data_IF_439014679036
#
_entry.id   IF_439014679036
#
_cell.length_a   1.000
_cell.length_b   1.000
_cell.length_c   1.000
_cell.angle_alpha   90.00
_cell.angle_beta   90.00
_cell.angle_gamma   90.00
#
_symmetry.space_group_name_H-M   'P 1'
#
loop_
_entity.id
_entity.type
_entity.pdbx_description
1 polymer ?
#
# COMPACT_ATOMS: atom_id res chain seq x y z
N UNK A 1 -0.31 -54.97 76.97
CA UNK A 1 -0.23 -55.17 75.93
C UNK A 1 -0.71 -54.23 75.09
N UNK A 2 0.28 -53.29 74.59
CA UNK A 2 -0.73 -52.32 73.70
C UNK A 2 -0.25 -52.30 72.13
N UNK A 3 -1.43 -52.10 71.68
CA UNK A 3 -1.54 -52.50 69.85
C UNK A 3 -1.29 -50.82 69.42
N UNK A 4 -0.16 -50.32 68.71
CA UNK A 4 0.55 -49.60 68.01
C UNK A 4 -0.58 -48.95 66.74
N UNK A 5 -1.05 -48.23 66.62
CA UNK A 5 -2.45 -48.00 65.75
C UNK A 5 -1.49 -47.23 64.39
N UNK A 6 -0.84 -47.67 63.74
CA UNK A 6 -0.18 -46.81 62.40
C UNK A 6 -1.62 -46.20 61.39
N UNK A 7 -1.45 -45.07 61.48
CA UNK A 7 -2.07 -44.12 60.19
C UNK A 7 -1.34 -44.07 59.20
N UNK A 8 -1.96 -44.22 58.07
CA UNK A 8 -1.86 -44.36 56.76
C UNK A 8 -1.35 -42.87 56.36
N UNK A 9 -0.35 -42.45 55.85
CA UNK A 9 -0.99 -40.49 54.88
C UNK A 9 -1.68 -40.48 54.27
N UNK A 10 -2.57 -40.15 54.07
CA UNK A 10 -3.58 -39.36 53.56
C UNK A 10 -2.90 -38.52 52.18
N UNK A 11 -2.50 -39.22 51.33
CA UNK A 11 -2.03 -39.16 49.96
C UNK A 11 -2.70 -38.51 48.66
N UNK A 12 -4.37 -37.30 49.47
CA UNK A 12 -4.80 -36.50 48.39
C UNK A 12 -3.61 -35.77 47.89
N UNK A 13 -3.23 -35.59 46.42
CA UNK A 13 -3.05 -34.81 45.65
C UNK A 13 -4.57 -34.38 45.46
N UNK A 14 -4.11 -33.04 45.74
CA UNK A 14 -5.76 -32.02 44.91
C UNK A 14 -5.21 -32.26 43.46
N UNK A 15 -5.98 -31.98 42.38
CA UNK A 15 -5.77 -32.11 41.41
C UNK A 15 -6.16 -30.53 41.42
N UNK A 16 -5.13 -29.78 41.30
CA UNK A 16 -5.63 -27.60 41.14
C UNK A 16 -6.29 -27.94 39.36
N UNK A 17 -7.37 -28.16 38.94
CA UNK A 17 -8.08 -27.75 38.14
C UNK A 17 -7.65 -26.25 37.95
N UNK A 18 -6.90 -25.88 36.55
CA UNK A 18 -7.19 -24.33 36.61
C UNK A 18 -8.11 -23.64 36.68
N UNK A 19 -7.98 -22.41 37.30
CA UNK A 19 -9.32 -21.97 37.63
C UNK A 19 -10.04 -21.13 36.16
N UNK A 20 -11.34 -20.76 36.52
CA UNK A 20 -11.56 -20.47 34.58
C UNK A 20 -11.52 -19.21 34.72
N UNK A 21 -10.45 -18.10 35.35
CA UNK A 21 -10.02 -17.30 35.14
C UNK A 21 -8.69 -17.44 34.75
N UNK A 22 -8.04 -17.96 34.84
CA UNK A 22 -6.55 -18.52 34.22
C UNK A 22 -7.20 -18.88 33.03
N UNK A 23 -7.99 -19.86 32.35
CA UNK A 23 -8.29 -20.09 31.43
C UNK A 23 -8.58 -19.30 30.10
N UNK A 24 -9.35 -17.92 30.91
CA UNK A 24 -9.91 -16.69 30.17
C UNK A 24 -8.29 -16.25 29.76
N UNK A 25 -7.84 -15.98 30.78
CA UNK A 25 -6.74 -15.33 30.65
C UNK A 25 -5.72 -15.64 29.56
N UNK A 26 -5.71 -17.03 29.71
CA UNK A 26 -4.29 -17.82 28.72
C UNK A 26 -5.29 -17.76 26.93
N UNK A 27 -6.70 -17.45 26.95
CA UNK A 27 -7.27 -17.57 25.59
C UNK A 27 -7.59 -16.28 25.39
N UNK A 28 -7.27 -14.91 26.28
CA UNK A 28 -7.00 -13.31 25.69
C UNK A 28 -5.65 -12.86 25.05
N UNK A 29 -5.09 -13.84 25.88
CA UNK A 29 -3.38 -13.77 24.87
C UNK A 29 -3.21 -14.47 23.98
N UNK A 30 -3.37 -15.52 23.92
CA UNK A 30 -3.29 -16.45 22.35
C UNK A 30 -4.31 -15.46 21.28
N UNK A 31 -5.76 -14.71 21.67
CA UNK A 31 -6.02 -13.83 20.92
C UNK A 31 -5.21 -12.94 20.41
N UNK A 32 -4.40 -12.01 21.45
CA UNK A 32 -3.88 -11.09 21.13
C UNK A 32 -2.57 -11.29 20.48
N UNK A 33 -1.88 -12.19 20.60
CA UNK A 33 -0.72 -13.12 19.99
C UNK A 33 -0.80 -13.24 18.57
N UNK A 34 -2.03 -13.61 18.16
CA UNK A 34 -2.86 -14.05 17.12
C UNK A 34 -3.36 -12.92 16.27
N UNK A 35 -3.47 -11.71 16.51
CA UNK A 35 -3.85 -10.42 16.02
C UNK A 35 -2.53 -9.74 15.81
N UNK A 36 -1.20 -10.25 16.58
CA UNK A 36 -0.14 -9.70 16.38
C UNK A 36 0.74 -10.26 15.29
N UNK A 37 0.78 -11.51 15.35
CA UNK A 37 1.29 -12.10 14.53
C UNK A 37 0.67 -11.98 12.72
N UNK A 38 -1.06 -11.83 12.97
CA UNK A 38 -1.60 -11.91 11.73
C UNK A 38 -0.70 -9.94 11.13
N UNK A 39 -0.89 -8.98 11.15
CA UNK A 39 -0.50 -8.19 10.82
C UNK A 39 1.10 -8.24 10.54
N UNK A 40 1.73 -9.09 11.28
CA UNK A 40 2.95 -9.02 10.73
C UNK A 40 3.04 -9.68 9.61
N UNK A 41 2.59 -11.28 9.48
CA UNK A 41 2.42 -11.87 8.37
C UNK A 41 2.11 -11.28 7.00
N UNK A 42 0.77 -10.38 7.17
CA UNK A 42 0.17 -9.63 6.20
C UNK A 42 1.26 -8.64 5.48
N UNK A 43 2.11 -8.07 6.79
CA UNK A 43 3.05 -7.29 6.45
C UNK A 43 4.26 -7.34 5.44
N UNK A 44 4.40 -8.63 5.74
CA UNK A 44 5.73 -9.75 5.24
C UNK A 44 5.10 -10.05 3.83
N UNK A 45 3.97 -10.41 3.40
CA UNK A 45 3.63 -10.46 2.19
C UNK A 45 3.56 -10.01 1.42
N UNK A 46 2.84 -8.45 1.78
CA UNK A 46 3.17 -7.26 1.00
C UNK A 46 4.09 -6.62 0.59
N UNK A 47 5.34 -6.61 1.37
CA UNK A 47 6.61 -6.90 1.28
C UNK A 47 7.75 -7.69 0.42
N UNK A 48 7.53 -9.26 0.65
CA UNK A 48 7.52 -9.68 -0.24
C UNK A 48 7.17 -9.68 -1.86
N UNK A 49 5.85 -9.45 -2.02
CA UNK A 49 5.16 -9.37 -3.47
C UNK A 49 5.66 -8.08 -4.44
N UNK A 50 5.92 -7.23 -3.32
CA UNK A 50 6.52 -5.90 -3.80
C UNK A 50 8.09 -6.19 -4.65
N UNK A 51 8.55 -7.03 -3.74
CA UNK A 51 10.03 -7.33 -4.11
C UNK A 51 10.04 -7.97 -5.52
N UNK A 52 9.73 -9.28 -5.16
CA UNK A 52 9.64 -10.17 -6.32
C UNK A 52 8.54 -9.42 -7.70
N UNK A 53 8.05 -9.02 -7.47
CA UNK A 53 7.27 -8.02 -8.64
C UNK A 53 8.35 -6.70 -9.24
N UNK A 54 8.73 -6.19 -8.71
CA UNK A 54 9.69 -5.36 -8.88
C UNK A 54 10.90 -5.99 -9.44
N UNK A 55 11.08 -6.93 -9.23
CA UNK A 55 12.53 -7.77 -9.63
C UNK A 55 11.98 -8.29 -11.36
N UNK A 56 11.13 -8.49 -11.29
CA UNK A 56 10.14 -9.10 -12.42
C UNK A 56 9.90 -7.98 -13.44
N UNK A 57 9.56 -6.65 -13.03
CA UNK A 57 9.48 -5.63 -13.21
C UNK A 57 10.50 -5.03 -13.98
N UNK A 58 11.92 -4.91 -13.60
CA UNK A 58 12.96 -4.39 -13.97
C UNK A 58 13.82 -5.50 -14.43
N UNK A 59 13.50 -7.01 -14.52
CA UNK A 59 14.25 -7.94 -15.49
C UNK A 59 13.66 -8.11 -16.28
N UNK A 60 12.53 -7.91 -16.83
CA UNK A 60 11.72 -7.67 -18.15
C UNK A 60 12.73 -6.96 -19.01
N UNK A 61 14.26 -6.96 -19.52
CA UNK A 61 14.27 -6.55 -20.45
C UNK A 61 13.16 -6.85 -21.67
N UNK A 62 12.12 -5.53 -22.12
CA UNK A 62 11.32 -5.91 -22.89
C UNK A 62 12.96 -5.75 -24.39
N UNK A 63 12.64 -7.05 -24.97
CA UNK A 63 13.17 -7.21 -26.36
C UNK A 63 12.24 -6.64 -27.13
N UNK A 64 11.94 -5.59 -27.52
CA UNK A 64 11.32 -4.49 -28.56
C UNK A 64 12.00 -5.47 -29.97
N UNK A 65 10.82 -6.65 -30.12
CA UNK A 65 10.68 -7.41 -31.13
C UNK A 65 10.62 -5.78 -32.38
N UNK A 66 11.84 -5.32 -33.48
CA UNK A 66 11.01 -4.53 -34.41
C UNK A 66 9.16 -4.88 -34.85
N UNK A 67 8.76 -4.03 -34.79
CA UNK A 67 7.37 -3.96 -35.54
C UNK A 67 7.34 -4.08 -36.85
N UNK A 68 7.83 -5.97 -37.47
CA UNK A 68 8.00 -5.87 -38.58
C UNK A 68 6.47 -5.40 -39.58
N UNK A 69 6.08 -4.74 -40.31
CA UNK A 69 4.72 -4.13 -40.82
C UNK A 69 3.55 -5.20 -41.16
N UNK A 70 3.08 -5.10 -39.63
CA UNK A 70 1.53 -5.62 -39.89
C UNK A 70 0.50 -4.72 -40.71
N UNK A 71 -0.10 -5.32 -41.59
CA UNK A 71 -0.82 -4.80 -42.60
C UNK A 71 -2.08 -4.12 -41.08
N UNK A 72 -2.93 -3.65 -41.24
CA UNK A 72 -4.26 -3.30 -41.03
C UNK A 72 -5.29 -4.22 -41.50
N UNK A 73 -5.79 -4.90 -40.49
CA UNK A 73 -7.06 -5.84 -40.66
C UNK A 73 -7.55 -6.87 -39.19
N UNK A 74 -7.85 -5.75 -38.24
CA UNK A 74 -9.32 -6.80 -37.27
C UNK A 74 -9.62 -5.77 -35.96
N UNK A 75 -10.80 -5.54 -36.88
CA UNK A 75 -11.21 -4.56 -35.34
C UNK A 75 -12.35 -6.36 -34.87
N UNK A 76 -11.49 -6.56 -33.74
CA UNK A 76 -11.97 -7.41 -32.40
C UNK A 76 -11.54 -6.71 -31.28
N UNK A 77 -12.32 -6.21 -30.62
CA UNK A 77 -11.78 -5.64 -29.20
C UNK A 77 -11.44 -6.73 -28.20
N UNK A 78 -9.97 -6.51 -28.56
CA UNK A 78 -9.55 -7.14 -27.30
C UNK A 78 -9.50 -6.23 -25.91
N UNK A 79 -10.49 -6.69 -25.33
CA UNK A 79 -10.53 -5.95 -23.89
C UNK A 79 -9.07 -6.85 -23.32
N UNK A 80 -8.13 -5.42 -22.85
CA UNK A 80 -6.83 -5.68 -22.04
C UNK A 80 -7.65 -6.39 -21.26
N UNK A 81 -6.67 -7.54 -20.90
CA UNK A 81 -6.84 -8.46 -19.68
C UNK A 81 -6.48 -7.61 -18.26
N UNK A 82 -8.05 -7.53 -17.93
CA UNK A 82 -7.50 -6.47 -16.66
C UNK A 82 -6.71 -7.62 -15.81
N UNK A 83 -5.31 -7.26 -15.16
CA UNK A 83 -4.33 -8.16 -14.61
C UNK A 83 -4.42 -7.40 -13.20
N UNK A 84 -3.94 -8.35 -11.66
CA UNK A 84 -3.91 -8.46 -10.54
C UNK A 84 -2.46 -7.67 -10.40
N UNK A 85 -1.85 -7.35 -11.42
CA UNK A 85 -0.16 -7.07 -11.47
C UNK A 85 0.19 -6.36 -11.46
N UNK A 86 1.21 -5.65 -11.09
CA UNK A 86 1.39 -3.95 -11.08
C UNK A 86 1.61 -3.40 -12.14
N UNK A 87 0.87 -2.49 -12.79
CA UNK A 87 1.54 -2.11 -13.83
C UNK A 87 2.25 -0.60 -14.07
N UNK A 88 2.91 -0.42 -12.99
CA UNK A 88 3.95 0.58 -12.86
C UNK A 88 4.09 0.72 -10.65
N UNK A 89 5.33 1.87 -11.22
CA UNK A 89 5.93 2.12 -9.20
C UNK A 89 5.70 3.82 -9.24
N UNK A 90 5.59 3.87 -7.96
CA UNK A 90 5.72 5.29 -7.52
C UNK A 90 6.91 4.99 -6.62
N UNK A 91 7.61 6.19 -6.66
CA UNK A 91 9.34 6.06 -6.21
C UNK A 91 9.31 7.49 -5.45
N UNK A 92 9.53 7.76 -4.18
CA UNK A 92 9.43 8.81 -3.57
C UNK A 92 11.44 8.75 -2.61
N UNK A 93 12.22 9.05 -3.32
CA UNK A 93 13.77 8.60 -2.67
C UNK A 93 14.11 9.31 -1.51
N UNK A 94 13.26 10.65 -0.55
CA UNK A 94 13.64 11.40 0.28
C UNK A 94 12.85 10.21 1.80
N UNK A 95 11.64 9.94 1.52
CA UNK A 95 11.60 8.64 2.39
C UNK A 95 11.16 7.38 1.91
N UNK A 96 11.72 6.72 1.27
CA UNK A 96 12.27 5.65 0.96
C UNK A 96 10.99 4.85 0.34
N UNK A 97 9.94 5.35 0.16
CA UNK A 97 8.95 4.60 -0.46
C UNK A 97 9.26 4.22 -1.87
N UNK A 98 9.14 2.74 -2.30
CA UNK A 98 9.02 2.74 -3.65
C UNK A 98 7.45 1.06 -3.30
N UNK A 99 6.49 1.66 -3.92
CA UNK A 99 5.34 0.97 -4.05
C UNK A 99 4.76 0.84 -5.27
N UNK A 100 4.23 -0.22 -5.51
CA UNK A 100 3.38 -0.75 -7.20
C UNK A 100 1.97 0.42 -7.21
N UNK A 101 1.74 0.11 -7.82
CA UNK A 101 0.51 0.29 -8.21
C UNK A 101 -0.32 -0.54 -9.41
N UNK A 102 -1.74 -0.56 -8.99
CA UNK A 102 -2.45 -1.77 -10.10
C UNK A 102 -3.75 -0.46 -11.28
N UNK A 103 -3.75 -1.40 -12.53
CA UNK A 103 -4.66 -0.61 -12.98
C UNK A 103 -5.99 0.02 -12.19
N UNK A 104 -6.74 0.68 -12.75
CA UNK A 104 -7.55 1.73 -12.14
C UNK A 104 -9.12 1.03 -12.03
N UNK A 105 -8.69 -0.13 -12.82
CA UNK A 105 -9.83 -0.92 -13.03
C UNK A 105 -9.80 -2.35 -12.47
N UNK A 106 -8.83 -2.65 -12.01
CA UNK A 106 -8.47 -3.91 -11.03
C UNK A 106 -9.32 -3.74 -9.87
N UNK A 107 -9.89 -5.08 -9.37
CA UNK A 107 -10.24 -5.02 -8.41
C UNK A 107 -9.66 -5.14 -7.06
N UNK A 108 -8.50 -5.12 -6.87
CA UNK A 108 -7.70 -5.18 -6.28
C UNK A 108 -7.06 -3.76 -6.08
N UNK A 109 -7.28 -2.94 -6.88
CA UNK A 109 -7.10 -1.55 -6.82
C UNK A 109 -7.89 -0.68 -5.74
N UNK A 110 -7.54 -0.80 -4.73
CA UNK A 110 -7.87 -0.72 -3.35
C UNK A 110 -7.18 -0.01 -2.21
N UNK A 111 -7.51 0.90 -1.47
CA UNK A 111 -6.93 2.39 -0.82
C UNK A 111 -6.50 0.86 0.25
N UNK A 112 -7.44 -0.38 0.89
CA UNK A 112 -7.25 -0.96 2.22
C UNK A 112 -6.27 -2.22 1.73
N UNK A 113 -6.09 -2.29 0.69
CA UNK A 113 -5.18 -3.47 0.34
C UNK A 113 -3.58 -2.34 -0.35
N UNK A 114 -4.14 -1.60 -1.22
CA UNK A 114 -2.36 -0.99 -1.82
C UNK A 114 -2.95 0.59 -2.03
N UNK A 115 -1.68 0.97 -3.09
CA UNK A 115 -1.92 2.49 -3.44
C UNK A 115 -3.46 2.26 -4.50
N UNK A 116 -3.89 3.33 -4.01
CA UNK A 116 -5.65 3.38 -4.87
C UNK A 116 -4.79 4.46 -5.83
N UNK A 117 -5.02 3.59 -6.96
CA UNK A 117 -5.36 5.09 -8.66
C UNK A 117 -6.47 5.66 -8.46
N UNK A 118 -6.60 6.35 -8.39
CA UNK A 118 -8.30 7.22 -7.53
C UNK A 118 -8.78 7.35 -9.69
N UNK A 119 -10.65 7.05 -9.28
CA UNK A 119 -11.18 7.58 -10.34
C UNK A 119 -11.32 8.54 -11.02
N UNK A 120 -11.20 8.57 -12.21
CA UNK A 120 -10.68 9.71 -12.94
C UNK A 120 -9.23 10.17 -13.25
N UNK A 121 -8.20 9.56 -12.63
CA UNK A 121 -6.96 9.60 -13.00
C UNK A 121 -6.72 10.28 -14.50
N UNK A 122 -5.66 10.38 -14.96
CA UNK A 122 -4.73 10.04 -15.98
C UNK A 122 -3.62 9.09 -15.32
N UNK A 123 -3.33 8.30 -16.82
CA UNK A 123 -2.07 7.75 -16.33
C UNK A 123 -0.96 8.25 -16.47
N UNK A 124 0.68 8.52 -16.08
CA UNK A 124 2.04 9.68 -16.91
C UNK A 124 1.80 9.95 -17.99
N UNK A 125 1.45 9.21 -18.75
CA UNK A 125 1.80 9.15 -20.65
C UNK A 125 1.25 10.00 -21.05
N UNK A 126 -0.41 10.78 -20.43
CA UNK A 126 -0.99 11.88 -20.70
C UNK A 126 -0.75 12.63 -20.67
N UNK A 127 -0.23 13.73 -21.67
CA UNK A 127 -0.11 14.98 -21.93
C UNK A 127 -1.16 16.03 -21.06
N UNK A 128 -0.64 17.20 -20.32
CA UNK A 128 -1.88 17.69 -19.25
C UNK A 128 -2.53 16.85 -18.35
N UNK A 129 -2.33 15.87 -18.48
CA UNK A 129 -3.26 14.61 -17.48
C UNK A 129 -2.86 15.09 -15.73
N UNK A 130 -3.22 14.12 -14.86
CA UNK A 130 -3.15 14.33 -13.76
C UNK A 130 -3.16 12.66 -12.60
N UNK A 131 -2.56 12.57 -12.62
CA UNK A 131 -2.23 10.92 -12.25
C UNK A 131 -2.05 10.98 -10.28
N UNK A 132 -3.74 10.51 -10.44
CA UNK A 132 -4.12 10.67 -8.68
C UNK A 132 -3.39 8.99 -8.27
N UNK A 133 -2.98 9.70 -6.73
CA UNK A 133 -2.46 8.44 -6.11
C UNK A 133 -3.56 8.42 -4.36
N UNK A 134 -3.56 8.07 -4.06
CA UNK A 134 -4.20 8.05 -2.33
C UNK A 134 -3.52 6.51 -1.82
N UNK A 135 -3.11 6.99 -0.69
CA UNK A 135 -3.17 6.08 0.40
C UNK A 135 -2.83 6.48 1.66
N UNK A 136 -3.27 5.20 2.60
CA UNK A 136 -3.04 5.86 4.26
C UNK A 136 -2.24 5.87 4.61
N UNK A 137 -2.23 7.14 5.90
CA UNK A 137 -1.35 7.49 6.48
C UNK A 137 -1.78 6.48 8.44
N UNK A 138 -0.48 6.52 8.86
CA UNK A 138 -0.71 5.60 10.64
C UNK A 138 0.18 4.60 10.17
N UNK A 139 -0.62 4.04 11.89
CA UNK A 139 0.56 2.92 11.84
C UNK A 139 0.02 1.44 11.07
N UNK A 140 -1.16 1.47 10.51
CA UNK A 140 -1.37 -0.02 10.03
C UNK A 140 -0.19 -0.16 8.79
N UNK A 141 -0.10 -1.62 8.62
CA UNK A 141 0.33 -2.61 7.69
C UNK A 141 0.63 -2.05 6.06
N UNK A 142 -0.62 -1.30 6.04
CA UNK A 142 -0.85 -0.43 4.38
C UNK A 142 -1.07 0.55 4.51
N UNK A 143 -0.54 1.63 5.30
CA UNK A 143 0.04 2.99 5.79
C UNK A 143 0.97 2.76 4.88
N UNK A 144 1.03 3.07 3.83
CA UNK A 144 2.09 3.01 2.50
C UNK A 144 2.74 5.09 2.42
N UNK A 145 1.72 5.93 2.60
CA UNK A 145 1.80 7.17 2.86
C UNK A 145 2.13 7.88 4.16
N UNK A 146 2.16 6.85 5.24
CA UNK A 146 2.71 7.48 6.26
C UNK A 146 3.92 8.56 6.30
N UNK A 147 4.37 8.57 5.61
CA UNK A 147 6.09 9.32 5.76
C UNK A 147 6.06 10.24 4.38
N UNK A 148 4.49 10.93 4.13
CA UNK A 148 4.80 11.60 2.96
C UNK A 148 4.32 12.91 3.86
N UNK A 149 4.12 13.33 4.98
CA UNK A 149 4.44 14.53 6.03
C UNK A 149 5.60 15.06 5.75
N UNK A 150 6.76 14.40 5.87
CA UNK A 150 7.84 14.84 5.31
C UNK A 150 8.30 15.43 3.93
N UNK A 151 7.34 15.40 2.86
CA UNK A 151 7.87 16.07 1.85
C UNK A 151 7.91 17.52 2.01
N UNK A 152 8.69 18.31 0.80
CA UNK A 152 8.46 19.58 1.01
C UNK A 152 8.20 19.99 0.02
N UNK A 153 7.67 21.44 -0.69
CA UNK A 153 7.91 21.87 -2.30
C UNK A 153 9.49 21.17 -2.50
N UNK A 154 9.51 20.90 -4.18
CA UNK A 154 11.04 20.90 -4.98
C UNK A 154 11.59 19.59 -4.15
N UNK A 155 10.53 18.63 -3.64
CA UNK A 155 10.77 17.07 -3.87
C UNK A 155 10.85 16.47 -4.87
N UNK A 156 11.55 15.26 -5.12
CA UNK A 156 10.91 14.84 -6.24
C UNK A 156 10.27 13.61 -5.60
N UNK A 157 9.50 13.23 -7.15
CA UNK A 157 9.19 11.75 -6.80
C UNK A 157 8.60 11.09 -8.31
N UNK A 158 9.03 10.05 -8.37
CA UNK A 158 9.38 9.59 -9.70
C UNK A 158 8.17 8.09 -9.94
N UNK A 159 7.34 8.29 -11.04
CA UNK A 159 6.62 6.98 -11.85
C UNK A 159 7.02 6.30 -12.82
N UNK A 160 7.45 5.25 -12.24
CA UNK A 160 7.77 4.19 -13.79
C UNK A 160 6.89 3.52 -14.16
N UNK A 161 6.21 3.55 -15.44
CA UNK A 161 5.18 3.38 -15.99
C UNK A 161 5.70 2.92 -17.75
N UNK A 162 4.84 1.59 -18.32
CA UNK A 162 5.47 1.38 -19.52
C UNK A 162 6.54 1.83 -19.97
N UNK A 163 7.62 1.29 -19.04
CA UNK A 163 9.45 1.31 -19.12
C UNK A 163 9.99 2.90 -19.40
N UNK A 164 9.09 3.53 -18.86
CA UNK A 164 9.34 4.88 -19.21
C UNK A 164 9.67 5.44 -17.04
N UNK A 165 10.07 6.33 -17.15
CA UNK A 165 10.25 6.81 -15.92
C UNK A 165 9.89 8.21 -16.24
N UNK A 166 9.25 8.66 -15.23
CA UNK A 166 8.26 10.28 -15.55
C UNK A 166 8.74 11.08 -13.96
N UNK A 167 9.62 11.98 -13.78
CA UNK A 167 9.95 12.85 -12.78
C UNK A 167 9.31 14.06 -12.96
N UNK A 168 8.67 13.90 -11.29
CA UNK A 168 8.08 15.32 -10.66
C UNK A 168 8.71 15.60 -9.66
N UNK A 169 8.53 17.10 -9.44
CA UNK A 169 8.75 17.92 -8.52
C UNK A 169 8.02 18.31 -7.83
N UNK A 170 7.50 18.38 -6.88
CA UNK A 170 6.60 19.05 -5.70
C UNK A 170 6.32 20.29 -5.91
N UNK A 171 5.23 20.79 -5.86
CA UNK A 171 5.21 22.27 -6.51
C UNK A 171 3.92 23.01 -5.21
N UNK A 172 3.12 22.07 -4.60
CA UNK A 172 2.48 22.80 -4.00
C UNK A 172 1.65 21.59 -2.65
N UNK A 173 1.49 21.93 -1.50
CA UNK A 173 1.02 21.00 -0.55
C UNK A 173 0.02 21.80 0.43
N UNK A 174 -0.84 21.26 0.35
CA UNK A 174 -2.21 22.13 1.09
C UNK A 174 -2.95 20.62 1.78
N UNK A 175 -3.69 21.51 3.18
CA UNK A 175 -4.62 20.32 3.44
C UNK A 175 -6.37 20.69 3.52
N UNK A 176 -7.25 20.07 3.20
CA UNK A 176 -8.39 20.24 3.55
C UNK A 176 -9.52 19.64 4.23
N UNK A 177 -10.52 19.61 4.39
CA UNK A 177 -11.43 18.74 5.34
C UNK A 177 -11.89 17.38 4.69
N UNK A 178 -12.20 16.69 5.42
CA UNK A 178 -12.42 15.39 4.43
C UNK A 178 -13.88 15.52 4.52
N UNK A 179 -14.60 16.01 3.95
CA UNK A 179 -16.13 16.06 3.65
C UNK A 179 -16.66 15.29 2.44
N UNK A 180 -15.83 14.42 2.22
CA UNK A 180 -16.87 13.51 0.92
C UNK A 180 -16.09 14.23 -0.72
N UNK A 181 -15.56 15.57 -0.60
CA UNK A 181 -15.51 15.65 -1.76
C UNK A 181 -13.50 16.63 -1.30
N UNK A 182 -12.77 16.62 -2.96
CA UNK A 182 -11.42 16.82 -3.18
C UNK A 182 -11.63 17.66 -4.02
N UNK A 183 -11.01 19.16 -3.61
CA UNK A 183 -10.26 20.23 -4.85
C UNK A 183 -9.22 19.70 -4.93
N UNK A 184 -8.55 19.80 -6.01
CA UNK A 184 -7.45 19.59 -6.86
C UNK A 184 -7.03 21.24 -7.19
N UNK A 185 -5.88 21.34 -6.81
CA UNK A 185 -5.24 22.82 -7.07
C UNK A 185 -3.91 22.58 -7.89
N UNK A 186 -4.15 22.53 -9.41
CA UNK A 186 -3.21 22.19 -10.27
C UNK A 186 -3.33 23.44 -11.19
N UNK A 187 -2.04 23.49 -11.91
CA UNK A 187 -1.55 23.65 -13.42
C UNK A 187 -2.61 22.86 -14.27
N UNK A 188 -3.37 23.17 -15.04
CA UNK A 188 -4.51 22.59 -16.31
C UNK A 188 -3.37 22.63 -17.42
N UNK A 189 -2.07 23.20 -17.61
CA UNK A 189 -1.01 23.22 -18.64
C UNK A 189 -0.53 22.05 -18.19
N UNK A 190 -0.08 21.84 -17.65
CA UNK A 190 1.33 20.48 -17.21
C UNK A 190 0.50 19.12 -16.54
N UNK A 191 1.27 18.22 -16.92
CA UNK A 191 1.01 17.01 -16.72
C UNK A 191 1.50 17.18 -15.43
N UNK A 192 0.75 16.85 -14.28
CA UNK A 192 0.97 16.26 -12.77
C UNK A 192 0.73 15.07 -12.37
N UNK A 193 1.13 14.87 -11.48
CA UNK A 193 1.11 13.63 -9.73
C UNK A 193 0.09 14.28 -8.35
N UNK A 194 -0.72 13.68 -8.58
CA UNK A 194 -1.57 14.30 -7.22
C UNK A 194 -1.06 12.89 -6.58
N UNK A 195 -1.03 13.15 -4.86
CA UNK A 195 -0.65 12.14 -3.55
C UNK A 195 -1.65 12.67 -2.62
N UNK A 196 -2.60 12.00 -2.55
CA UNK A 196 -3.39 12.27 -1.50
C UNK A 196 -3.07 10.87 -0.15
N UNK A 197 -3.42 11.83 1.06
CA UNK A 197 -3.58 11.21 2.31
C UNK A 197 -4.30 11.41 3.44
N UNK A 198 -4.51 11.01 4.48
CA UNK A 198 -4.52 11.18 6.04
C UNK A 198 -3.83 12.34 6.44
N UNK A 199 -4.15 13.81 6.90
CA UNK A 199 -3.36 14.65 7.21
C UNK A 199 -2.37 14.13 8.44
N UNK A 200 -1.59 13.98 8.53
CA UNK A 200 -0.75 13.29 10.00
C UNK A 200 -1.10 14.21 11.23
N UNK A 201 -1.51 13.09 12.22
CA UNK A 201 -2.29 13.54 13.80
C UNK A 201 -3.18 14.36 13.20
N UNK A 202 -4.01 14.12 12.33
CA UNK A 202 -5.60 14.87 12.47
C UNK A 202 -6.41 14.30 11.46
N UNK A 203 -7.39 13.53 12.03
CA UNK A 203 -7.84 12.90 11.66
C UNK A 203 -9.11 12.94 10.71
N UNK A 204 -9.39 14.27 10.80
CA UNK A 204 -10.57 15.61 10.42
C UNK A 204 -10.22 16.03 9.20
N UNK A 205 -8.87 15.87 8.38
CA UNK A 205 -8.37 16.66 7.36
C UNK A 205 -7.67 15.68 6.33
N UNK A 206 -7.63 15.73 5.39
CA UNK A 206 -6.20 15.02 4.22
C UNK A 206 -5.42 16.47 3.94
N UNK A 207 -4.13 15.77 3.45
CA UNK A 207 -3.12 16.25 3.13
C UNK A 207 -3.05 15.66 1.46
N UNK A 208 -2.83 17.16 0.34
CA UNK A 208 -2.55 16.73 -0.92
C UNK A 208 -1.48 17.73 -1.63
N UNK A 209 -0.91 16.77 -2.15
CA UNK A 209 0.56 17.19 -2.59
C UNK A 209 0.66 17.13 -4.29
N UNK A 210 0.64 18.14 -5.32
CA UNK A 210 0.88 18.26 -6.51
C UNK A 210 2.00 18.02 -6.55
N UNK A 211 2.39 17.43 -7.56
CA UNK A 211 3.70 17.39 -8.19
C UNK A 211 3.95 17.76 -9.71
N UNK A 212 4.37 19.03 -10.50
CA UNK A 212 4.62 18.47 -11.92
C UNK A 212 5.77 18.12 -12.80
N UNK A 213 5.05 17.38 -13.71
CA UNK A 213 6.60 16.44 -14.32
C UNK A 213 7.43 17.51 -15.22
N UNK A 214 9.00 17.23 -14.69
CA UNK A 214 10.00 17.47 -15.22
C UNK A 214 10.61 17.41 -16.17
N UNK A 215 11.04 15.80 -15.79
CA UNK A 215 11.22 15.03 -17.46
C UNK A 215 10.81 13.63 -17.47
N UNK A 216 10.94 13.20 -18.84
CA UNK A 216 11.01 11.63 -19.21
C UNK A 216 11.99 11.10 -19.63
N UNK A 217 12.33 9.90 -19.00
CA UNK A 217 13.81 9.50 -18.90
C UNK A 217 13.66 7.63 -19.62
#
# INVERSE_FOLDING_TARGET
MFTRIERKPNNNKEKNSPSVTAFIGALLTLVGVFFLSYNYIESEKVYAYDYMSKAFYNGTDVVVVPAEEVEEENEYGLSEEITDEYIGYLTIPKINLTKGFLDIRSSENDVDKNLLVVEGSNYPDKEQGNFIIAGHSGTGWNSFFNDLYKLNENDTAYVTYKGKKYVYIIKNIYTQPKIGKLAIYRDYTKTTLTLITCTNNDSTTQTVYIAELSSVE
#
